data_IF_013770876058
#
_entry.id   IF_013770876058
#
_cell.length_a   1.000
_cell.length_b   1.000
_cell.length_c   1.000
_cell.angle_alpha   90.00
_cell.angle_beta   90.00
_cell.angle_gamma   90.00
#
_symmetry.space_group_name_H-M   'P 1'
#
loop_
_entity.id
_entity.type
_entity.pdbx_description
1 polymer ?
#
# COMPACT_ATOMS: atom_id res chain seq x y z
N UNK A 1 -5.93 -16.51 -8.08
CA UNK A 1 -5.67 -17.41 -7.66
C UNK A 1 -4.05 -17.53 -6.87
N UNK A 2 -3.75 -17.83 -8.01
CA UNK A 2 -2.32 -18.34 -8.01
C UNK A 2 -1.38 -16.76 -7.99
N UNK A 3 -1.77 -16.03 -8.98
CA UNK A 3 -1.33 -14.32 -9.15
C UNK A 3 -0.40 -13.68 -7.86
N UNK A 4 -1.43 -13.65 -6.76
CA UNK A 4 -1.00 -13.18 -5.10
C UNK A 4 -0.06 -13.94 -4.76
N UNK A 5 -0.56 -15.59 -4.45
CA UNK A 5 1.20 -16.13 -4.15
C UNK A 5 2.32 -16.28 -4.52
N UNK A 6 2.35 -16.07 -6.42
CA UNK A 6 3.24 -15.92 -7.34
C UNK A 6 4.23 -14.51 -6.73
N UNK A 7 3.45 -13.48 -6.73
CA UNK A 7 3.55 -11.87 -6.46
C UNK A 7 4.81 -12.05 -5.39
N UNK A 8 4.16 -12.93 -4.11
CA UNK A 8 4.83 -13.29 -2.62
C UNK A 8 5.95 -13.80 -2.94
N UNK A 9 6.20 -14.86 -3.71
CA UNK A 9 7.65 -15.44 -4.31
C UNK A 9 8.46 -14.33 -4.61
N UNK A 10 7.82 -14.03 -5.86
CA UNK A 10 8.93 -12.67 -6.55
C UNK A 10 8.85 -11.83 -5.17
N UNK A 11 8.19 -11.21 -4.46
CA UNK A 11 9.28 -10.45 -3.70
C UNK A 11 9.76 -11.23 -2.70
N UNK A 12 10.03 -12.08 -2.19
CA UNK A 12 10.60 -12.71 -1.34
C UNK A 12 11.88 -13.13 -2.06
N UNK A 13 12.06 -13.50 -3.40
CA UNK A 13 13.23 -14.06 -3.68
C UNK A 13 14.11 -12.28 -4.59
N UNK A 14 13.20 -11.05 -4.56
CA UNK A 14 14.33 -9.75 -5.20
C UNK A 14 14.51 -8.92 -3.72
N UNK A 15 13.85 -9.45 -2.82
CA UNK A 15 13.93 -9.05 -1.24
C UNK A 15 13.10 -8.09 -0.81
N UNK A 16 12.53 -8.20 0.41
CA UNK A 16 11.62 -6.58 0.49
C UNK A 16 12.37 -5.61 1.39
N UNK A 17 11.65 -4.28 0.55
CA UNK A 17 12.41 -2.98 0.61
C UNK A 17 11.40 -2.19 -0.11
N UNK A 18 11.73 -0.94 -0.27
CA UNK A 18 10.84 0.29 -0.57
C UNK A 18 11.44 1.17 -1.34
N UNK A 19 11.56 1.93 -2.34
CA UNK A 19 11.67 2.75 -2.62
C UNK A 19 11.02 4.05 -3.14
N UNK A 20 11.36 5.16 -3.14
CA UNK A 20 11.11 6.58 -3.45
C UNK A 20 10.06 6.32 -4.86
N UNK A 21 8.87 6.73 -5.18
CA UNK A 21 8.13 7.11 -6.20
C UNK A 21 7.66 8.20 -6.09
N UNK A 22 7.20 9.13 -5.57
CA UNK A 22 6.61 10.48 -5.79
C UNK A 22 6.31 11.22 -4.34
N UNK A 23 6.26 12.67 -4.75
CA UNK A 23 5.57 13.57 -3.73
C UNK A 23 4.29 13.81 -4.38
N UNK A 24 2.95 13.34 -3.28
CA UNK A 24 2.07 13.70 -3.10
C UNK A 24 1.49 14.33 -2.43
N UNK A 25 0.69 15.79 -2.88
CA UNK A 25 0.45 16.90 -1.93
C UNK A 25 1.88 17.54 -1.13
N UNK A 26 2.71 17.22 -1.38
CA UNK A 26 3.91 17.62 -0.66
C UNK A 26 4.55 16.57 0.09
N UNK A 27 4.09 15.45 0.51
CA UNK A 27 4.58 14.41 1.25
C UNK A 27 5.22 13.06 0.46
N UNK A 28 6.58 12.92 0.41
CA UNK A 28 7.16 11.65 -0.30
C UNK A 28 6.52 10.68 0.39
N UNK A 29 6.45 9.83 -1.26
CA UNK A 29 5.83 8.64 -1.19
C UNK A 29 6.70 6.99 -1.31
N UNK A 30 6.56 6.25 -0.62
CA UNK A 30 7.36 4.91 -0.69
C UNK A 30 6.93 4.17 -1.51
N UNK A 31 6.92 3.15 -2.16
CA UNK A 31 6.14 1.87 -2.40
C UNK A 31 7.31 0.60 -1.81
N UNK A 32 6.38 -0.18 -1.30
CA UNK A 32 6.96 -1.70 -1.05
C UNK A 32 7.46 -2.44 -2.17
N UNK A 33 8.04 -3.32 -2.69
CA UNK A 33 8.54 -4.00 -4.07
C UNK A 33 7.21 -4.74 -4.50
N UNK A 34 6.29 -5.61 -4.11
CA UNK A 34 5.20 -5.74 -4.17
C UNK A 34 4.38 -4.87 -4.72
N UNK A 35 4.01 -3.69 -3.68
CA UNK A 35 2.89 -2.52 -4.94
C UNK A 35 3.96 -2.43 -6.30
N UNK A 36 5.32 -1.92 -6.03
CA UNK A 36 5.72 -1.65 -7.73
C UNK A 36 5.39 -2.76 -8.74
N UNK A 37 5.10 -3.84 -8.05
CA UNK A 37 4.94 -4.83 -9.69
C UNK A 37 3.56 -4.78 -9.80
N UNK A 38 2.78 -4.37 -9.01
CA UNK A 38 1.85 -4.73 -9.54
C UNK A 38 1.07 -3.17 -10.13
N UNK A 39 1.22 -1.96 -9.46
CA UNK A 39 1.21 -1.10 -9.65
C UNK A 39 1.92 0.06 -10.58
N UNK A 40 2.53 -0.15 -10.96
CA UNK A 40 3.53 0.36 -11.56
C UNK A 40 3.75 0.34 -13.09
N UNK A 41 2.92 -0.98 -13.67
CA UNK A 41 3.17 -1.01 -15.09
C UNK A 41 1.69 -0.45 -15.87
N UNK A 42 1.07 0.27 -15.09
CA UNK A 42 -0.32 0.70 -15.76
C UNK A 42 -0.48 1.86 -15.01
N UNK A 43 -0.75 2.84 -15.98
CA UNK A 43 -1.47 4.09 -15.62
C UNK A 43 -2.78 4.20 -14.77
N UNK A 44 -3.56 3.27 -15.16
CA UNK A 44 -5.20 3.63 -14.00
C UNK A 44 -5.00 2.93 -12.99
N UNK A 45 -3.65 2.11 -12.66
CA UNK A 45 -3.16 1.55 -11.34
C UNK A 45 -2.43 2.29 -10.53
N UNK A 46 -1.65 3.04 -11.15
CA UNK A 46 -1.00 4.13 -10.79
C UNK A 46 -1.70 5.06 -9.97
N UNK A 47 -2.63 5.28 -10.71
CA UNK A 47 -3.67 6.82 -10.34
C UNK A 47 -4.71 6.11 -9.11
N UNK A 48 -4.50 4.78 -8.67
CA UNK A 48 -5.58 4.68 -7.50
C UNK A 48 -4.45 4.30 -6.29
N UNK A 49 -3.38 4.39 -6.50
CA UNK A 49 -2.21 4.43 -5.44
C UNK A 49 -2.24 5.82 -5.14
N UNK A 50 -2.36 7.29 -5.97
CA UNK A 50 -2.21 8.62 -5.83
C UNK A 50 -4.04 8.94 -5.36
N UNK A 51 -4.18 8.32 -5.42
CA UNK A 51 -5.90 8.74 -5.27
C UNK A 51 -6.40 8.40 -3.49
N UNK A 52 -5.75 7.35 -3.60
CA UNK A 52 -5.45 6.39 -2.20
C UNK A 52 -4.94 7.12 -1.12
N UNK A 53 -3.48 7.62 -1.49
CA UNK A 53 -2.78 8.80 -0.35
C UNK A 53 -3.53 9.68 -0.70
N UNK A 54 -3.75 10.38 -1.51
CA UNK A 54 -4.42 12.17 -1.17
C UNK A 54 -5.58 11.69 -0.13
N UNK A 55 -6.40 10.45 -0.24
CA UNK A 55 -7.62 10.49 0.83
C UNK A 55 -6.91 9.99 2.24
N UNK A 56 -5.93 9.23 2.27
CA UNK A 56 -5.43 9.17 3.60
C UNK A 56 -4.72 10.26 4.30
N UNK A 57 -4.11 11.58 3.37
CA UNK A 57 -3.57 13.03 3.69
C UNK A 57 -4.87 13.59 4.08
N UNK A 58 -6.04 13.45 3.92
CA UNK A 58 -7.59 14.18 4.44
C UNK A 58 -7.96 13.06 5.51
N UNK A 59 -7.28 12.43 6.13
CA UNK A 59 -7.57 11.77 7.24
C UNK A 59 -9.04 10.68 7.09
N UNK A 60 -8.80 9.87 5.84
CA UNK A 60 -10.08 8.54 5.12
C UNK A 60 -9.13 7.61 5.30
N UNK A 61 -8.82 6.82 6.02
CA UNK A 61 -8.33 5.39 6.28
C UNK A 61 -8.67 4.72 5.81
N UNK A 62 -9.79 4.59 4.72
CA UNK A 62 -10.30 3.38 4.44
C UNK A 62 -11.14 2.38 5.70
N UNK A 63 -10.60 0.94 5.07
CA UNK A 63 -11.35 0.07 6.10
C UNK A 63 -10.38 -0.24 7.07
N UNK A 64 -9.20 0.61 7.58
CA UNK A 64 -7.81 0.27 8.65
C UNK A 64 -8.52 -0.30 10.21
N UNK A 65 -9.60 0.39 10.61
CA UNK A 65 -10.78 0.21 11.79
C UNK A 65 -11.26 -0.91 11.75
N UNK A 66 -11.92 -1.58 10.79
CA UNK A 66 -12.20 -2.89 11.30
C UNK A 66 -11.41 -3.82 10.71
N UNK A 67 -10.27 -3.81 10.58
CA UNK A 67 -8.88 -4.35 10.70
C UNK A 67 -7.78 -4.51 11.88
N UNK A 68 -8.43 -3.41 12.80
CA UNK A 68 -8.24 -3.48 14.23
C UNK A 68 -7.14 -2.31 14.84
N UNK A 69 -6.81 -1.77 13.40
CA UNK A 69 -6.08 -0.28 13.42
C UNK A 69 -7.03 1.12 13.69
N UNK A 70 -7.16 1.34 14.95
CA UNK A 70 -7.56 2.93 15.31
C UNK A 70 -6.49 3.86 15.02
N UNK A 71 -6.14 4.93 14.09
CA UNK A 71 -5.70 5.72 13.90
C UNK A 71 -5.53 7.06 14.93
N UNK A 72 -3.72 6.88 15.90
CA UNK A 72 -3.54 7.85 16.29
C UNK A 72 -2.45 8.95 15.32
N UNK A 73 -2.44 10.10 16.20
CA UNK A 73 -1.77 11.57 15.53
C UNK A 73 -0.34 10.54 15.45
N UNK A 74 0.17 10.67 14.38
CA UNK A 74 1.76 9.88 14.03
C UNK A 74 1.69 8.62 14.03
N UNK A 75 0.97 8.04 13.86
CA UNK A 75 0.90 6.85 14.23
C UNK A 75 -0.36 5.68 13.20
N UNK A 76 -0.84 6.87 12.24
CA UNK A 76 -2.28 6.28 10.77
C UNK A 76 -1.99 5.06 10.12
N UNK A 77 -2.39 4.45 10.27
CA UNK A 77 -2.85 3.26 9.22
C UNK A 77 -3.77 3.26 8.50
N UNK A 78 -3.67 3.07 7.12
CA UNK A 78 -4.79 2.80 5.98
C UNK A 78 -4.51 1.61 5.30
N UNK A 79 -6.10 1.25 4.81
CA UNK A 79 -6.68 0.03 4.73
C UNK A 79 -7.15 0.39 3.12
N UNK A 80 -7.01 0.07 1.65
CA UNK A 80 -7.70 0.22 0.73
C UNK A 80 -7.99 -0.92 0.01
N UNK A 81 -9.07 -1.08 -0.49
CA UNK A 81 -9.35 -2.24 -1.18
C UNK A 81 -9.27 -1.99 -2.95
N UNK A 82 -7.71 -1.70 -3.24
CA UNK A 82 -7.61 -0.94 -4.78
C UNK A 82 -6.61 -2.54 -4.95
N UNK A 83 -6.23 -3.25 -4.65
CA UNK A 83 -5.66 -4.33 -5.31
C UNK A 83 -6.44 -4.93 -6.57
N UNK A 84 -6.20 -5.14 -7.74
CA UNK A 84 -6.38 -5.96 -8.90
C UNK A 84 -6.78 -7.88 -8.55
N UNK A 85 -6.21 -7.97 -7.47
CA UNK A 85 -5.59 -9.57 -6.63
C UNK A 85 -7.10 -9.39 -5.87
N UNK A 86 -7.83 -10.62 -6.38
CA UNK A 86 -9.08 -10.64 -4.89
C UNK A 86 -8.26 -12.30 -4.63
N UNK A 87 -8.15 -12.48 -3.01
CA UNK A 87 -8.56 -13.48 -2.18
C UNK A 87 -8.39 -13.77 -1.03
N UNK A 88 -9.46 -14.49 -0.89
CA UNK A 88 -10.42 -14.54 0.38
C UNK A 88 -9.68 -14.92 1.56
N UNK A 89 -8.65 -15.68 1.73
CA UNK A 89 -7.40 -16.15 2.83
C UNK A 89 -6.48 -15.34 2.90
N UNK A 90 -5.96 -14.31 1.85
CA UNK A 90 -5.32 -13.51 2.44
C UNK A 90 -5.91 -11.99 2.54
N UNK A 91 -5.09 -10.98 3.47
CA UNK A 91 -5.20 -9.55 3.18
C UNK A 91 -4.43 -9.30 1.77
N UNK A 92 -5.24 -8.94 0.54
CA UNK A 92 -4.60 -8.59 -0.43
C UNK A 92 -4.67 -6.90 -0.46
N UNK A 93 -5.39 -6.08 0.59
CA UNK A 93 -5.11 -4.61 0.18
C UNK A 93 -4.04 -4.08 0.15
N UNK A 94 -4.04 -2.63 -0.38
CA UNK A 94 -2.87 -1.67 0.01
C UNK A 94 -2.96 -1.56 1.32
N UNK A 95 -1.97 -1.41 2.00
CA UNK A 95 -1.91 -0.79 3.19
C UNK A 95 -0.52 0.43 2.80
N UNK A 96 -1.19 1.42 3.79
CA UNK A 96 -0.15 3.17 4.06
C UNK A 96 0.18 3.00 6.00
N UNK A 97 1.05 3.75 5.81
CA UNK A 97 1.28 4.05 7.22
C UNK A 97 2.37 5.10 7.01
N UNK A 98 1.83 6.73 8.20
CA UNK A 98 2.08 7.51 8.24
C UNK A 98 3.78 7.56 9.05
N UNK A 99 4.91 7.90 8.03
CA UNK A 99 6.21 7.84 9.42
C UNK A 99 6.27 9.36 9.24
N UNK A 100 6.73 10.00 9.96
CA UNK A 100 7.13 11.51 10.66
C UNK A 100 7.32 12.45 9.39
N UNK A 101 8.51 11.84 8.16
CA UNK A 101 8.53 12.44 7.22
C UNK A 101 8.00 12.45 5.94
N UNK A 102 7.46 10.99 6.28
CA UNK A 102 6.78 9.64 4.61
C UNK A 102 5.56 9.39 5.38
N UNK A 103 5.02 8.99 3.68
CA UNK A 103 4.42 7.69 3.66
C UNK A 103 4.62 6.61 2.46
N UNK A 104 4.62 5.23 3.54
CA UNK A 104 4.78 3.77 3.36
C UNK A 104 3.72 3.11 2.48
N UNK A 105 3.49 2.75 1.08
CA UNK A 105 2.55 1.93 0.98
C UNK A 105 2.94 0.55 0.52
N UNK A 106 2.17 -0.22 0.99
CA UNK A 106 3.00 -1.72 1.17
C UNK A 106 1.86 -2.67 1.14
N UNK A 107 2.00 -4.23 0.89
CA UNK A 107 1.26 -4.95 1.21
C UNK A 107 1.19 -5.33 2.13
N UNK A 108 0.48 -6.46 3.02
CA UNK A 108 0.61 -6.61 4.81
C UNK A 108 1.68 -7.50 4.70
N UNK A 109 1.84 -8.61 3.93
CA UNK A 109 3.00 -9.48 4.01
C UNK A 109 4.55 -8.84 4.07
N UNK A 110 4.56 -7.89 3.48
CA UNK A 110 5.52 -7.15 3.18
C UNK A 110 6.07 -6.58 4.78
N UNK A 111 5.51 -6.25 5.82
CA UNK A 111 5.75 -5.68 7.22
C UNK A 111 5.40 -6.47 7.95
#
# INVERSE_FOLDING_TARGET
MEKFNELKDVVKNKGYGSSFFMNVNGVPVYLSCGIKEVFLDNQDDEQKIIDAVGRFQKSDYGNAVDYGKNPRPGHEYGRYEISPYQDDSDDTAVWMHRTEEAMLVYFKFER
#
